data_IF_081635264308
#
_entry.id   IF_081635264308
#
_cell.length_a   1.000
_cell.length_b   1.000
_cell.length_c   1.000
_cell.angle_alpha   90.00
_cell.angle_beta   90.00
_cell.angle_gamma   90.00
#
_symmetry.space_group_name_H-M   'P 1'
#
loop_
_entity.id
_entity.type
_entity.pdbx_description
1 polymer ?
#
# COMPACT_ATOMS: atom_id res chain seq x y z
N UNK A 1 -12.62 -13.24 24.75
CA UNK A 1 -13.58 -11.69 24.97
C UNK A 1 -12.83 -10.82 24.35
N UNK A 2 -11.87 -10.86 23.35
CA UNK A 2 -11.33 -9.73 22.75
C UNK A 2 -12.27 -8.83 21.76
N UNK A 3 -13.34 -9.32 20.96
CA UNK A 3 -13.78 -9.05 20.05
C UNK A 3 -14.86 -7.81 20.19
N UNK A 4 -15.61 -7.94 21.65
CA UNK A 4 -16.50 -6.98 22.11
C UNK A 4 -15.99 -5.62 22.33
N UNK A 5 -14.60 -6.03 23.29
CA UNK A 5 -14.09 -4.43 23.73
C UNK A 5 -13.07 -3.69 22.08
N UNK A 6 -12.56 -4.36 21.28
CA UNK A 6 -12.56 -3.62 19.83
C UNK A 6 -13.57 -2.75 19.24
N UNK A 7 -14.83 -3.62 19.25
CA UNK A 7 -16.25 -2.94 18.78
C UNK A 7 -15.98 -1.77 19.43
N UNK A 8 -16.34 -1.85 20.63
CA UNK A 8 -16.64 -0.52 21.58
C UNK A 8 -15.79 0.22 21.18
N UNK A 9 -14.93 0.37 21.25
CA UNK A 9 -13.89 1.24 21.24
C UNK A 9 -13.28 1.89 19.97
N UNK A 10 -13.61 1.79 18.47
CA UNK A 10 -13.83 1.43 17.17
C UNK A 10 -15.05 2.59 17.29
N UNK A 11 -16.28 2.08 18.06
CA UNK A 11 -17.57 3.23 17.53
C UNK A 11 -17.56 4.02 18.53
N UNK A 12 -16.93 4.21 19.64
CA UNK A 12 -17.08 5.44 20.21
C UNK A 12 -15.50 6.54 20.01
N UNK A 13 -14.63 6.06 19.34
CA UNK A 13 -13.36 6.46 18.19
C UNK A 13 -14.52 7.64 16.90
N UNK A 14 -15.13 6.48 16.15
CA UNK A 14 -16.04 6.75 15.16
C UNK A 14 -17.16 8.12 15.77
N UNK A 15 -17.71 7.65 16.94
CA UNK A 15 -18.45 8.80 17.77
C UNK A 15 -17.88 10.05 17.16
N UNK A 16 -16.95 10.26 18.27
CA UNK A 16 -16.09 11.18 18.55
C UNK A 16 -15.96 11.82 17.23
N UNK A 17 -15.38 11.21 16.27
CA UNK A 17 -14.79 11.68 14.59
C UNK A 17 -16.33 12.37 14.04
N UNK A 18 -17.32 11.71 14.19
CA UNK A 18 -18.65 12.47 13.54
C UNK A 18 -18.76 13.70 14.02
N UNK A 19 -18.39 13.50 15.46
CA UNK A 19 -18.63 15.18 16.40
C UNK A 19 -17.80 16.02 15.76
N UNK A 20 -16.48 15.75 15.38
CA UNK A 20 -15.12 17.01 14.79
C UNK A 20 -14.53 16.06 13.32
N UNK A 21 -15.72 16.33 12.09
CA UNK A 21 -15.27 15.89 11.47
C UNK A 21 -13.66 16.83 10.79
N UNK A 22 -13.56 18.13 10.67
CA UNK A 22 -12.59 18.87 10.40
C UNK A 22 -10.95 18.00 11.20
N UNK A 23 -11.09 16.90 12.40
CA UNK A 23 -9.83 16.98 12.83
C UNK A 23 -9.52 14.96 12.11
N UNK A 24 -8.64 15.02 12.42
CA UNK A 24 -8.20 13.39 11.69
C UNK A 24 -8.12 12.58 13.19
N UNK A 25 -8.58 11.42 12.60
CA UNK A 25 -8.84 10.62 13.98
C UNK A 25 -8.16 9.12 13.21
N UNK A 26 -6.87 8.64 13.98
CA UNK A 26 -6.33 7.47 13.57
C UNK A 26 -6.02 6.53 15.19
N UNK A 27 -6.80 4.94 14.24
CA UNK A 27 -6.70 3.96 15.08
C UNK A 27 -5.55 3.31 14.81
N UNK A 28 -4.74 3.24 15.84
CA UNK A 28 -2.91 2.54 15.38
C UNK A 28 -3.37 1.04 16.50
N UNK A 29 -3.42 -0.03 15.42
CA UNK A 29 -3.43 -1.57 15.50
C UNK A 29 -1.52 -1.52 16.03
N UNK A 30 -1.18 -2.26 17.14
CA UNK A 30 0.14 -2.03 17.13
C UNK A 30 0.15 -4.26 17.20
N UNK A 31 0.92 -4.99 16.46
CA UNK A 31 1.12 -6.18 16.02
C UNK A 31 0.08 -6.74 15.60
N UNK A 32 -0.80 -6.13 14.93
CA UNK A 32 -1.74 -7.08 14.57
C UNK A 32 -1.81 -8.05 13.73
N UNK A 33 -0.87 -8.62 13.22
CA UNK A 33 -0.89 -10.23 12.76
C UNK A 33 -0.63 -10.90 13.75
N UNK A 34 -0.41 -10.55 14.94
CA UNK A 34 -0.08 -11.34 15.82
C UNK A 34 -1.58 -12.90 16.03
N UNK A 35 -2.98 -12.12 15.49
CA UNK A 35 -3.22 -13.16 15.46
C UNK A 35 -4.73 -12.78 13.63
N UNK A 36 -5.41 -13.91 13.51
CA UNK A 36 -5.51 -13.50 11.41
C UNK A 36 -6.41 -12.24 11.76
N UNK A 37 -5.39 -11.16 11.14
CA UNK A 37 -6.90 -9.92 10.82
C UNK A 37 -7.95 -10.17 10.00
N UNK A 38 -8.11 -10.71 9.36
CA UNK A 38 -9.35 -11.24 8.62
C UNK A 38 -10.71 -11.84 9.15
N UNK A 39 -10.48 -12.32 10.47
CA UNK A 39 -11.23 -12.80 11.40
C UNK A 39 -11.82 -11.83 11.89
N UNK A 40 -10.82 -11.22 12.70
CA UNK A 40 -11.55 -10.21 14.07
C UNK A 40 -11.63 -8.72 13.21
N UNK A 41 -10.93 -8.81 12.46
CA UNK A 41 -11.23 -7.07 11.29
C UNK A 41 -12.43 -7.08 10.51
N UNK A 42 -13.25 -8.74 10.19
CA UNK A 42 -13.62 -8.58 9.07
C UNK A 42 -15.14 -7.87 9.06
N UNK A 43 -15.43 -7.50 10.04
CA UNK A 43 -16.35 -6.50 10.47
C UNK A 43 -16.23 -4.92 9.65
N UNK A 44 -14.96 -4.50 9.88
CA UNK A 44 -14.50 -3.25 9.74
C UNK A 44 -13.90 -3.31 8.15
N UNK A 45 -13.40 -4.91 7.46
CA UNK A 45 -13.34 -4.85 6.18
C UNK A 45 -14.41 -4.90 5.37
N UNK A 46 -15.52 -5.32 5.79
CA UNK A 46 -16.59 -5.87 5.82
C UNK A 46 -17.87 -4.22 5.10
N UNK A 47 -17.49 -3.13 6.39
CA UNK A 47 -18.06 -2.01 6.02
C UNK A 47 -17.11 -0.85 5.32
N UNK A 48 -15.94 -0.90 5.16
CA UNK A 48 -15.51 -0.07 3.93
C UNK A 48 -15.88 -0.59 2.34
N UNK A 49 -16.29 -1.52 2.29
CA UNK A 49 -17.21 -2.19 0.99
C UNK A 49 -18.08 -1.35 0.70
N UNK A 50 -18.92 -0.83 2.11
CA UNK A 50 -20.09 0.24 2.09
C UNK A 50 -20.23 1.73 1.57
N UNK A 51 -18.68 1.82 1.52
CA UNK A 51 -18.37 2.85 1.32
C UNK A 51 -19.33 3.94 0.57
N UNK A 52 -19.89 5.13 0.13
CA UNK A 52 -20.49 5.72 -0.02
C UNK A 52 -20.83 7.74 0.10
N UNK A 53 -21.13 8.09 -0.90
CA UNK A 53 -21.47 9.73 -0.90
C UNK A 53 -23.17 9.37 -0.17
N UNK A 54 -22.60 10.25 1.05
CA UNK A 54 -24.34 11.20 1.35
C UNK A 54 -24.99 12.31 0.24
N UNK A 55 -25.98 12.80 0.75
CA UNK A 55 -26.66 14.13 0.02
C UNK A 55 -25.82 14.91 0.39
N UNK A 56 -25.20 15.69 1.50
CA UNK A 56 -24.16 16.47 1.18
C UNK A 56 -22.59 15.82 0.56
N UNK A 57 -22.47 14.96 -0.28
CA UNK A 57 -21.26 14.60 -0.36
C UNK A 57 -20.25 14.35 0.02
N UNK A 58 -20.33 13.70 1.14
CA UNK A 58 -19.48 13.07 2.32
C UNK A 58 -19.59 11.79 1.97
N UNK A 59 -18.18 11.17 2.57
CA UNK A 59 -18.37 9.79 2.03
C UNK A 59 -18.60 8.58 3.95
N UNK A 60 -19.38 7.97 3.86
CA UNK A 60 -20.17 7.19 4.93
C UNK A 60 -19.64 5.86 4.58
N UNK A 61 -19.93 5.14 5.57
CA UNK A 61 -20.31 3.62 5.43
C UNK A 61 -22.05 3.45 5.68
N UNK A 62 -22.73 2.07 5.65
CA UNK A 62 -23.18 1.25 6.87
C UNK A 62 -22.99 1.43 8.24
N UNK A 63 -24.01 2.06 9.30
CA UNK A 63 -23.87 1.74 10.55
C UNK A 63 -22.71 0.24 11.10
N UNK A 64 -22.11 0.65 11.98
CA UNK A 64 -20.87 0.15 12.56
C UNK A 64 -21.98 -1.01 13.65
N UNK A 65 -22.93 -0.25 14.03
CA UNK A 65 -23.26 -1.59 15.66
C UNK A 65 -24.51 -1.95 14.61
N UNK A 66 -25.02 -2.91 14.25
CA UNK A 66 -26.45 -3.47 14.07
C UNK A 66 -27.55 -3.34 15.39
N UNK A 67 -28.65 -3.35 14.88
CA UNK A 67 -29.75 -3.29 16.06
C UNK A 67 -29.76 -4.60 16.93
N UNK A 68 -29.23 -5.36 16.82
CA UNK A 68 -29.34 -6.80 17.13
C UNK A 68 -27.82 -6.75 18.15
N UNK A 69 -27.09 -5.77 17.58
CA UNK A 69 -25.67 -6.03 18.84
C UNK A 69 -26.00 -5.31 20.00
N UNK A 70 -26.95 -4.21 19.76
CA UNK A 70 -27.43 -3.20 20.54
C UNK A 70 -28.02 -3.76 21.65
N UNK A 71 -28.84 -4.47 21.51
CA UNK A 71 -29.87 -5.34 22.11
C UNK A 71 -31.05 -4.11 22.74
N UNK A 72 -31.40 -4.16 23.88
CA UNK A 72 -32.44 -3.13 24.21
C UNK A 72 -32.36 -2.09 25.21
N UNK A 73 -30.67 -2.08 25.23
CA UNK A 73 -30.25 -0.93 25.60
C UNK A 73 -30.36 0.56 25.10
N UNK A 74 -31.72 1.63 25.29
CA UNK A 74 -32.21 2.27 24.83
C UNK A 74 -31.15 3.26 24.95
N UNK A 75 -30.09 3.78 25.96
CA UNK A 75 -29.34 4.73 25.56
C UNK A 75 -28.24 4.57 25.04
N UNK A 76 -28.01 3.37 24.66
CA UNK A 76 -26.67 3.10 23.54
C UNK A 76 -27.27 2.92 22.44
N UNK A 77 -28.07 2.31 22.41
CA UNK A 77 -29.05 2.87 21.00
C UNK A 77 -29.13 4.42 20.23
N UNK A 78 -29.24 5.05 21.04
CA UNK A 78 -29.77 6.53 21.20
C UNK A 78 -28.52 7.32 20.77
N UNK A 79 -26.95 7.03 21.22
CA UNK A 79 -25.97 7.11 21.30
C UNK A 79 -25.18 6.75 20.23
N UNK A 80 -25.45 5.68 20.10
CA UNK A 80 -24.37 4.34 18.72
C UNK A 80 -25.10 3.77 18.25
N UNK A 81 -26.28 3.97 17.96
CA UNK A 81 -27.62 3.36 16.40
C UNK A 81 -26.90 3.60 15.51
N UNK A 82 -26.66 4.83 14.92
CA UNK A 82 -26.26 5.58 13.89
C UNK A 82 -24.98 5.79 13.16
N UNK A 83 -24.16 5.59 14.45
CA UNK A 83 -22.55 5.52 14.50
C UNK A 83 -22.19 5.05 13.16
N UNK A 84 -21.24 5.52 12.63
CA UNK A 84 -20.28 4.53 11.01
C UNK A 84 -18.93 5.15 10.71
N UNK A 85 -18.65 4.59 9.69
CA UNK A 85 -17.04 4.79 10.43
C UNK A 85 -16.74 6.25 8.75
N UNK A 86 -16.82 7.70 9.50
CA UNK A 86 -16.26 8.85 8.64
C UNK A 86 -15.07 9.12 7.84
N UNK A 87 -15.06 9.47 7.04
CA UNK A 87 -14.38 9.91 6.07
C UNK A 87 -12.86 10.55 6.91
N UNK A 88 -13.21 11.20 8.02
CA UNK A 88 -12.01 11.25 9.00
C UNK A 88 -11.12 10.19 9.93
N UNK A 89 -11.81 9.18 9.62
CA UNK A 89 -11.06 7.85 10.63
C UNK A 89 -10.47 7.27 9.37
N UNK A 90 -8.96 6.86 10.09
CA UNK A 90 -7.62 6.37 9.25
C UNK A 90 -7.50 4.86 10.31
N UNK A 91 -7.24 4.12 9.87
CA UNK A 91 -7.23 2.97 10.11
C UNK A 91 -5.28 2.20 9.91
N UNK A 92 -4.55 2.57 10.74
CA UNK A 92 -2.85 2.33 11.05
C UNK A 92 -2.69 0.68 11.69
N UNK A 93 -2.17 -0.05 11.08
CA UNK A 93 -1.79 -1.27 11.53
C UNK A 93 -0.18 -1.38 11.62
N UNK A 94 0.81 -1.68 12.54
CA UNK A 94 1.92 -2.16 12.40
C UNK A 94 1.98 -3.79 12.29
N UNK A 95 2.95 -4.78 11.80
CA UNK A 95 3.34 -5.62 11.64
C UNK A 95 4.77 -6.12 12.21
N UNK A 96 4.91 -7.47 12.74
CA UNK A 96 6.34 -8.11 12.81
C UNK A 96 6.21 -9.29 11.80
N UNK A 97 7.01 -9.37 11.47
CA UNK A 97 7.07 -10.50 9.49
C UNK A 97 7.87 -11.52 10.52
N UNK A 98 7.57 -12.24 11.82
CA UNK A 98 8.64 -13.12 12.76
C UNK A 98 8.18 -14.39 12.13
N UNK A 99 8.45 -15.65 12.55
CA UNK A 99 8.23 -16.88 12.17
C UNK A 99 6.78 -17.39 12.92
N UNK A 100 6.71 -16.33 14.10
CA UNK A 100 5.21 -16.77 15.37
C UNK A 100 3.47 -15.92 15.08
N UNK A 101 4.22 -15.42 13.48
CA UNK A 101 2.99 -14.54 13.28
C UNK A 101 1.75 -14.73 11.80
N UNK A 102 0.78 -14.70 11.50
CA UNK A 102 -0.30 -15.22 10.23
C UNK A 102 -0.01 -14.30 9.13
N UNK A 103 0.25 -15.05 8.17
CA UNK A 103 0.74 -13.96 6.80
C UNK A 103 -0.76 -13.34 6.80
N UNK A 104 -0.50 -12.45 6.02
CA UNK A 104 -1.58 -11.87 5.34
C UNK A 104 -2.25 -12.40 3.92
N UNK A 105 -3.87 -12.35 4.42
CA UNK A 105 -4.31 -12.76 3.02
C UNK A 105 -4.76 -11.97 1.87
N UNK A 106 -4.93 -12.15 0.40
CA UNK A 106 -4.84 -11.24 -0.49
C UNK A 106 -6.39 -10.24 0.03
N UNK A 107 -7.36 -10.92 0.38
CA UNK A 107 -8.32 -10.52 0.88
C UNK A 107 -8.27 -8.87 2.09
N UNK A 108 -7.09 -8.81 2.16
CA UNK A 108 -6.34 -7.76 3.71
C UNK A 108 -5.93 -7.08 2.62
N UNK A 109 -4.84 -7.53 2.50
CA UNK A 109 -3.64 -6.83 1.47
C UNK A 109 -4.35 -5.69 0.32
N UNK A 110 -5.49 -6.15 -0.26
CA UNK A 110 -6.39 -5.67 -1.07
C UNK A 110 -6.98 -4.42 -0.55
N UNK A 111 -7.18 -4.08 0.95
CA UNK A 111 -7.89 -3.10 1.53
C UNK A 111 -6.57 -2.10 2.19
N UNK A 112 -6.07 -1.99 1.94
CA UNK A 112 -4.27 -1.94 2.80
C UNK A 112 -3.54 -1.32 1.67
N UNK A 113 -2.88 -0.11 1.83
CA UNK A 113 -1.52 0.25 1.69
C UNK A 113 -0.59 -0.39 2.59
N UNK A 114 0.43 -1.13 2.03
CA UNK A 114 1.84 -1.61 2.69
C UNK A 114 2.86 -0.94 2.73
N UNK A 115 3.38 -0.68 3.98
CA UNK A 115 4.31 -0.19 3.81
C UNK A 115 5.68 -0.99 4.81
N UNK A 116 6.39 -0.96 3.97
CA UNK A 116 8.11 -1.44 4.77
C UNK A 116 8.65 -0.88 5.31
N UNK A 117 9.57 -1.39 6.53
CA UNK A 117 10.82 -0.08 6.70
C UNK A 117 11.74 -1.38 7.47
N UNK A 118 12.43 -1.44 6.36
CA UNK A 118 13.77 -2.66 5.87
C UNK A 118 15.06 -1.80 6.33
N UNK A 119 15.22 -0.61 5.80
CA UNK A 119 16.43 -0.39 6.01
C UNK A 119 16.61 0.77 7.16
N UNK A 120 17.63 -0.07 8.21
CA UNK A 120 17.74 0.80 9.29
C UNK A 120 19.52 1.27 9.38
N UNK A 121 19.33 2.50 9.44
CA UNK A 121 20.63 3.38 9.21
C UNK A 121 21.27 3.38 10.83
N UNK A 122 21.94 2.51 11.08
CA UNK A 122 22.75 2.19 12.63
C UNK A 122 23.86 3.67 12.68
N UNK A 123 23.80 4.57 11.66
CA UNK A 123 25.30 5.43 12.05
C UNK A 123 24.56 6.48 13.05
N UNK A 124 25.27 6.94 13.78
CA UNK A 124 25.24 7.95 14.66
C UNK A 124 26.13 8.76 14.30
N UNK A 125 25.94 9.89 14.58
CA UNK A 125 26.82 10.95 14.63
C UNK A 125 27.05 11.82 15.91
N UNK A 126 27.46 11.85 17.22
CA UNK A 126 27.45 12.16 18.21
C UNK A 126 27.30 13.55 18.01
N UNK A 127 27.92 14.48 17.03
CA UNK A 127 27.69 15.44 16.52
C UNK A 127 26.30 16.24 15.95
N UNK A 128 25.69 14.56 15.04
CA UNK A 128 24.23 14.82 14.83
C UNK A 128 23.59 14.83 16.57
N UNK A 129 24.21 15.96 17.41
CA UNK A 129 22.96 16.28 18.80
C UNK A 129 21.73 16.53 17.79
N UNK A 130 20.50 16.00 17.92
CA UNK A 130 19.08 16.28 17.29
C UNK A 130 18.91 17.86 17.31
N UNK A 131 19.28 18.05 16.53
CA UNK A 131 18.72 19.54 15.96
C UNK A 131 17.68 19.22 16.05
N UNK A 132 16.73 19.63 16.97
CA UNK A 132 15.34 20.36 16.55
C UNK A 132 15.51 20.79 15.47
N UNK A 133 15.56 20.99 14.24
CA UNK A 133 15.01 21.33 13.19
C UNK A 133 14.47 21.52 13.60
N UNK A 134 13.92 23.17 13.70
CA UNK A 134 12.74 23.51 14.16
C UNK A 134 11.89 23.45 12.69
N UNK A 135 11.09 21.93 12.92
CA UNK A 135 10.36 21.16 12.49
C UNK A 135 8.80 22.42 12.86
N UNK A 136 8.32 23.50 12.45
CA UNK A 136 7.57 24.05 12.67
C UNK A 136 6.29 22.80 12.55
N UNK A 137 5.28 22.80 13.73
CA UNK A 137 3.91 21.67 13.47
C UNK A 137 3.40 22.06 12.20
N UNK A 138 3.12 21.95 12.06
CA UNK A 138 2.29 21.57 10.29
C UNK A 138 0.82 21.15 11.00
N UNK A 139 0.05 22.63 10.80
CA UNK A 139 -1.55 21.93 11.29
C UNK A 139 -2.00 21.48 9.78
N UNK A 140 -2.19 20.41 9.97
CA UNK A 140 -3.15 19.42 8.92
C UNK A 140 -4.77 19.53 9.07
N UNK A 141 -5.74 19.85 8.40
CA UNK A 141 -6.96 19.33 8.63
C UNK A 141 -7.52 18.07 8.18
N UNK A 142 -8.45 17.56 8.55
CA UNK A 142 -8.82 16.79 7.64
C UNK A 142 -9.23 16.68 5.97
N UNK A 143 -8.86 17.61 5.36
CA UNK A 143 -9.58 17.96 4.44
C UNK A 143 -7.99 17.64 3.87
N UNK A 144 -6.97 17.68 4.17
CA UNK A 144 -5.83 17.47 3.51
C UNK A 144 -5.79 15.86 2.94
N UNK A 145 -6.50 15.02 4.19
CA UNK A 145 -6.28 13.60 3.67
C UNK A 145 -7.46 12.95 3.61
N UNK A 146 -8.62 13.23 3.81
CA UNK A 146 -9.91 12.34 3.41
C UNK A 146 -9.72 12.33 1.90
N UNK A 147 -9.97 11.17 1.63
CA UNK A 147 -10.68 10.63 -0.34
C UNK A 147 -11.45 11.88 -0.71
N UNK A 148 -11.73 12.55 -1.56
CA UNK A 148 -12.40 13.37 -2.33
C UNK A 148 -12.99 12.11 -3.64
N UNK A 149 -12.59 11.09 -3.65
CA UNK A 149 -13.04 9.53 -4.84
C UNK A 149 -13.24 8.80 -3.94
N UNK A 150 -14.24 7.96 -4.60
CA UNK A 150 -14.69 6.11 -4.37
C UNK A 150 -14.67 5.34 -5.40
N UNK A 151 -14.63 5.79 -6.87
CA UNK A 151 -14.88 5.34 -7.99
C UNK A 151 -13.88 6.19 -9.17
N UNK A 152 -13.47 5.58 -10.22
CA UNK A 152 -13.05 6.01 -11.15
C UNK A 152 -13.86 7.14 -11.79
N UNK A 153 -15.11 7.01 -11.79
CA UNK A 153 -15.74 7.89 -12.42
C UNK A 153 -15.97 9.40 -11.54
N UNK A 154 -15.40 9.45 -10.80
CA UNK A 154 -15.77 10.37 -9.79
C UNK A 154 -14.16 11.55 -10.45
N UNK A 155 -13.29 10.76 -10.97
CA UNK A 155 -11.97 11.56 -11.43
C UNK A 155 -12.09 12.12 -12.73
N UNK A 156 -13.13 12.62 -13.02
CA UNK A 156 -13.72 13.12 -14.30
C UNK A 156 -12.48 14.56 -14.86
N UNK A 157 -12.29 15.23 -13.81
CA UNK A 157 -11.23 16.59 -13.44
C UNK A 157 -9.85 16.24 -13.95
N UNK A 158 -9.45 15.45 -13.52
CA UNK A 158 -7.98 14.30 -13.42
C UNK A 158 -8.22 13.41 -14.79
N UNK A 159 -8.80 13.07 -15.64
CA UNK A 159 -8.75 12.33 -16.50
C UNK A 159 -7.57 11.99 -17.60
N UNK A 160 -6.19 13.21 -17.68
CA UNK A 160 -5.03 13.03 -18.12
C UNK A 160 -4.52 11.96 -17.24
N UNK A 161 -4.06 12.36 -15.85
CA UNK A 161 -3.56 11.56 -15.04
C UNK A 161 -4.14 10.30 -14.66
N UNK A 162 -5.18 10.16 -14.83
CA UNK A 162 -5.80 9.03 -14.56
C UNK A 162 -5.85 8.06 -15.71
N UNK A 163 -5.51 8.73 -17.04
CA UNK A 163 -5.93 7.44 -18.31
C UNK A 163 -4.26 7.39 -18.26
N UNK A 164 -3.15 7.72 -17.76
CA UNK A 164 -1.64 7.57 -17.54
C UNK A 164 -1.52 6.50 -16.76
N UNK A 165 -1.95 6.39 -15.74
CA UNK A 165 -1.71 5.64 -14.32
C UNK A 165 -2.36 4.13 -14.67
N UNK A 166 -3.86 4.44 -15.72
CA UNK A 166 -4.33 3.27 -16.49
C UNK A 166 -3.56 2.60 -17.05
N UNK A 167 -3.02 3.39 -18.05
CA UNK A 167 -2.44 3.06 -18.98
C UNK A 167 -1.17 2.12 -18.93
N UNK A 168 -0.27 2.60 -17.96
CA UNK A 168 0.90 2.08 -16.92
C UNK A 168 0.30 0.42 -16.14
N UNK A 169 -0.68 0.90 -15.78
CA UNK A 169 -1.48 -0.37 -14.59
C UNK A 169 -2.04 -1.41 -15.73
N UNK A 170 -2.70 -0.82 -16.74
CA UNK A 170 -2.51 -2.05 -17.48
C UNK A 170 -1.30 -2.91 -18.49
N UNK A 171 -0.03 -2.24 -18.53
CA UNK A 171 1.19 -3.01 -19.14
C UNK A 171 0.71 -4.03 -17.96
N UNK A 172 1.37 -3.98 -16.77
CA UNK A 172 1.61 -4.33 -15.68
C UNK A 172 0.39 -5.50 -15.48
N UNK A 173 -0.22 -5.36 -15.57
CA UNK A 173 -1.20 -6.10 -15.35
C UNK A 173 -1.38 -7.35 -16.52
N UNK A 174 -1.30 -6.84 -17.73
CA UNK A 174 -0.98 -8.11 -18.54
C UNK A 174 0.27 -8.91 -18.59
N UNK A 175 1.45 -8.53 -17.74
CA UNK A 175 2.50 -9.45 -17.34
C UNK A 175 2.22 -10.34 -16.00
N UNK A 176 1.07 -9.94 -15.00
CA UNK A 176 0.49 -10.42 -13.96
C UNK A 176 -0.53 -11.37 -14.49
N UNK A 177 -1.29 -11.08 -15.74
CA UNK A 177 -2.54 -11.98 -16.07
C UNK A 177 -1.92 -13.61 -16.58
N UNK A 178 -0.60 -13.32 -17.39
CA UNK A 178 -0.01 -14.67 -17.57
C UNK A 178 0.34 -15.66 -16.88
N UNK A 179 0.12 -15.43 -15.52
CA UNK A 179 0.76 -16.08 -14.30
C UNK A 179 -0.22 -16.19 -13.54
N UNK A 180 -1.48 -15.73 -13.52
CA UNK A 180 -2.85 -15.84 -12.57
C UNK A 180 -2.77 -14.95 -11.68
N UNK A 181 -1.35 -13.63 -11.49
CA UNK A 181 -1.28 -12.19 -10.40
C UNK A 181 -2.26 -11.37 -10.50
N UNK A 182 -2.96 -11.55 -11.62
CA UNK A 182 -3.68 -10.11 -12.30
C UNK A 182 -4.57 -9.50 -11.00
N UNK A 183 -4.85 -8.39 -11.04
CA UNK A 183 -5.20 -7.51 -10.10
C UNK A 183 -6.82 -7.08 -10.36
N UNK A 184 -7.52 -7.01 -9.68
CA UNK A 184 -9.04 -6.31 -9.98
C UNK A 184 -9.41 -4.63 -10.05
N UNK A 185 -10.15 -4.10 -10.53
CA UNK A 185 -10.54 -3.21 -10.18
C UNK A 185 -10.57 -1.69 -8.70
N UNK A 186 -10.30 -2.44 -7.64
CA UNK A 186 -9.76 -1.58 -6.81
C UNK A 186 -8.39 -1.25 -6.64
N UNK A 187 -7.28 -2.22 -7.36
CA UNK A 187 -5.76 -1.42 -7.23
C UNK A 187 -5.66 -0.71 -8.46
N UNK A 188 -6.66 -0.55 -9.46
CA UNK A 188 -6.56 0.12 -10.05
C UNK A 188 -7.36 1.62 -9.70
N UNK A 189 -8.21 1.46 -9.23
CA UNK A 189 -8.70 3.11 -8.51
C UNK A 189 -8.23 3.76 -7.51
N UNK A 190 -7.44 2.70 -6.61
CA UNK A 190 -6.92 3.25 -5.70
C UNK A 190 -5.81 3.67 -5.86
N UNK A 191 -4.48 3.12 -7.02
CA UNK A 191 -3.60 3.35 -7.81
C UNK A 191 -3.99 5.11 -8.42
N UNK A 192 -5.17 4.91 -9.11
CA UNK A 192 -5.50 6.20 -9.61
C UNK A 192 -5.53 7.52 -8.68
N UNK A 193 -6.06 7.59 -7.83
CA UNK A 193 -6.61 8.37 -6.48
C UNK A 193 -5.18 8.76 -6.42
N UNK A 194 -4.13 7.85 -6.03
CA UNK A 194 -2.77 7.82 -5.15
C UNK A 194 -2.43 9.05 -5.76
N UNK A 195 -2.01 8.68 -7.42
CA UNK A 195 -1.53 9.13 -8.36
C UNK A 195 -2.04 10.90 -8.46
N UNK A 196 -3.06 10.49 -8.38
CA UNK A 196 -4.04 12.19 -8.73
C UNK A 196 -3.97 12.87 -7.56
N UNK A 197 -3.67 12.70 -6.36
CA UNK A 197 -2.96 13.11 -5.24
C UNK A 197 -1.58 13.31 -4.97
N UNK A 198 -0.67 12.82 -5.61
CA UNK A 198 0.17 13.21 -5.62
C UNK A 198 1.00 14.08 -6.52
N UNK A 199 0.38 14.64 -7.83
CA UNK A 199 0.63 15.50 -8.37
C UNK A 199 -0.24 16.86 -7.77
N UNK A 200 -1.68 16.44 -7.42
CA UNK A 200 -2.81 17.67 -7.10
C UNK A 200 -1.74 18.88 -5.63
N UNK A 201 -0.67 17.57 -4.55
CA UNK A 201 -0.47 18.41 -4.05
C UNK A 201 1.10 18.29 -4.08
N UNK A 202 1.56 18.19 -5.52
CA UNK A 202 2.85 18.05 -5.71
C UNK A 202 3.85 17.64 -4.77
N UNK A 203 3.35 16.29 -4.23
CA UNK A 203 4.33 15.49 -3.21
C UNK A 203 5.31 14.66 -3.88
N UNK A 204 5.19 14.20 -4.82
CA UNK A 204 6.16 13.12 -5.58
C UNK A 204 5.73 13.51 -7.24
N UNK A 205 7.18 12.87 -7.64
CA UNK A 205 7.28 12.81 -9.16
C UNK A 205 6.29 11.84 -9.84
N UNK A 206 5.54 11.76 -10.75
CA UNK A 206 4.97 10.43 -11.27
C UNK A 206 5.47 9.38 -11.47
N UNK A 207 6.94 9.21 -11.83
CA UNK A 207 7.33 8.07 -12.19
C UNK A 207 7.44 7.50 -9.90
N UNK A 208 8.09 8.21 -9.38
CA UNK A 208 8.05 7.86 -8.38
C UNK A 208 6.87 7.83 -7.44
N UNK A 209 5.61 8.31 -7.35
CA UNK A 209 4.70 8.06 -7.25
C UNK A 209 3.79 7.06 -7.54
N UNK A 210 4.22 6.75 -9.13
CA UNK A 210 3.61 5.23 -9.18
C UNK A 210 4.59 3.75 -8.80
N UNK A 211 5.58 3.86 -8.46
CA UNK A 211 7.07 3.26 -8.15
C UNK A 211 6.77 3.10 -6.76
N UNK A 212 6.37 3.64 -5.79
CA UNK A 212 5.75 3.48 -4.75
C UNK A 212 4.50 2.47 -4.95
N UNK A 213 3.49 3.02 -5.47
CA UNK A 213 2.12 2.43 -5.90
C UNK A 213 2.31 1.08 -5.99
N UNK A 214 3.30 0.70 -6.80
CA UNK A 214 3.55 -1.06 -7.38
C UNK A 214 4.14 -1.78 -6.02
N UNK A 215 5.43 -1.12 -5.18
CA UNK A 215 5.70 -1.47 -4.37
C UNK A 215 4.69 -1.93 -3.39
N UNK A 216 3.97 -0.76 -3.03
CA UNK A 216 3.07 -1.35 -2.02
C UNK A 216 1.70 -1.94 -2.32
N UNK A 217 1.02 -1.99 -3.32
CA UNK A 217 -0.23 -2.73 -4.05
C UNK A 217 0.18 -3.54 -4.29
N UNK A 218 1.11 -3.93 -5.47
CA UNK A 218 0.83 -4.70 -6.67
C UNK A 218 2.21 -5.95 -5.72
N UNK A 219 3.29 -5.70 -5.81
CA UNK A 219 4.68 -6.72 -5.28
C UNK A 219 4.29 -7.22 -4.17
N UNK A 220 3.45 -6.72 -3.26
CA UNK A 220 3.00 -7.13 -1.84
C UNK A 220 2.03 -8.21 -2.18
N UNK A 221 1.70 -8.38 -3.20
CA UNK A 221 0.84 -9.48 -3.14
C UNK A 221 1.42 -10.51 -3.91
N UNK A 222 2.83 -11.08 -4.15
CA UNK A 222 3.30 -11.81 -5.38
C UNK A 222 4.15 -12.65 -3.80
N UNK A 223 3.96 -13.60 -3.67
CA UNK A 223 4.75 -14.76 -2.71
C UNK A 223 4.13 -16.06 -3.38
N UNK A 224 5.37 -16.88 -3.31
CA UNK A 224 5.26 -18.57 -4.01
C UNK A 224 6.45 -19.30 -3.88
N UNK A 225 6.70 -20.20 -4.52
CA UNK A 225 7.67 -21.10 -4.77
C UNK A 225 7.60 -21.91 -6.14
N UNK A 226 6.58 -21.38 -6.90
CA UNK A 226 6.02 -21.82 -8.63
C UNK A 226 7.43 -21.15 -9.02
N UNK A 227 7.52 -21.80 -10.16
CA UNK A 227 8.54 -21.30 -11.85
C UNK A 227 7.74 -20.14 -11.99
N UNK A 228 6.32 -20.03 -11.99
CA UNK A 228 5.35 -18.52 -12.44
C UNK A 228 5.89 -17.39 -11.05
N UNK A 229 6.08 -17.96 -10.41
CA UNK A 229 6.67 -16.44 -9.19
C UNK A 229 8.17 -15.92 -10.27
N UNK A 230 8.78 -16.65 -10.21
CA UNK A 230 10.44 -16.21 -10.53
C UNK A 230 10.03 -15.85 -12.18
N UNK A 231 9.08 -16.01 -13.24
CA UNK A 231 8.81 -15.72 -13.99
C UNK A 231 8.17 -14.03 -14.46
N UNK A 232 7.14 -13.86 -13.19
CA UNK A 232 6.60 -13.25 -12.79
C UNK A 232 7.51 -11.72 -12.51
N UNK A 233 8.62 -12.27 -11.52
CA UNK A 233 9.38 -11.37 -10.98
C UNK A 233 10.10 -10.83 -12.30
N UNK A 234 11.48 -11.76 -12.77
CA UNK A 234 11.54 -11.52 -14.08
C UNK A 234 11.07 -10.26 -15.20
N UNK A 235 9.73 -11.08 -15.63
CA UNK A 235 9.26 -10.26 -16.89
C UNK A 235 8.64 -8.79 -16.09
N UNK A 236 8.62 -8.38 -14.94
CA UNK A 236 7.73 -7.34 -13.77
C UNK A 236 9.82 -6.66 -14.26
N UNK A 237 10.25 -6.94 -13.35
CA UNK A 237 12.30 -6.58 -14.05
C UNK A 237 12.50 -6.05 -15.19
N UNK A 238 12.49 -6.57 -16.03
CA UNK A 238 12.57 -6.28 -17.25
C UNK A 238 11.69 -5.28 -17.81
N UNK A 239 10.32 -5.19 -17.47
CA UNK A 239 9.51 -4.36 -17.48
C UNK A 239 9.82 -2.41 -17.41
N UNK A 240 10.25 -2.72 -15.90
CA UNK A 240 10.49 -1.53 -15.32
C UNK A 240 12.19 -1.09 -15.41
N UNK A 241 12.97 -1.90 -15.79
CA UNK A 241 14.18 -1.80 -16.64
C UNK A 241 14.25 -1.98 -18.12
N UNK A 242 13.70 -0.85 -19.05
CA UNK A 242 13.60 -0.70 -20.57
C UNK A 242 15.03 -0.93 -21.11
N UNK A 243 15.28 -1.56 -21.85
CA UNK A 243 16.49 -2.21 -22.58
C UNK A 243 17.37 -3.84 -21.81
N UNK A 244 17.27 -3.97 -20.62
CA UNK A 244 17.77 -4.55 -20.01
C UNK A 244 16.81 -6.33 -19.97
N UNK A 245 17.37 -7.03 -20.27
CA UNK A 245 16.80 -8.73 -20.37
C UNK A 245 17.95 -9.34 -19.68
N UNK A 246 17.83 -10.58 -19.19
CA UNK A 246 18.26 -11.45 -18.31
C UNK A 246 18.72 -12.64 -19.34
N UNK A 247 20.28 -12.90 -20.00
CA UNK A 247 20.67 -13.87 -20.95
C UNK A 247 19.94 -15.12 -20.89
N UNK A 248 20.17 -15.69 -19.43
CA UNK A 248 19.66 -16.50 -19.18
C UNK A 248 18.71 -16.65 -17.60
N UNK A 249 17.59 -16.73 -18.15
CA UNK A 249 16.46 -16.87 -17.51
C UNK A 249 16.35 -17.73 -16.16
N UNK A 250 16.83 -19.22 -16.61
CA UNK A 250 16.96 -20.31 -16.13
C UNK A 250 17.78 -19.74 -14.83
N UNK A 251 18.65 -19.15 -15.26
CA UNK A 251 20.52 -19.71 -13.99
C UNK A 251 20.89 -18.02 -14.15
N UNK A 252 20.32 -17.25 -13.11
CA UNK A 252 20.98 -15.95 -12.55
C UNK A 252 22.00 -15.90 -11.95
N UNK A 253 22.94 -15.30 -11.67
CA UNK A 253 23.79 -15.44 -10.93
C UNK A 253 24.04 -14.11 -9.92
N UNK A 254 23.94 -14.59 -9.03
CA UNK A 254 23.67 -13.78 -7.43
C UNK A 254 25.03 -12.36 -7.74
N UNK A 255 26.07 -12.61 -8.05
CA UNK A 255 26.62 -11.87 -8.64
C UNK A 255 26.51 -10.65 -9.67
N UNK A 256 25.77 -10.89 -10.57
CA UNK A 256 24.63 -10.01 -11.45
C UNK A 256 23.50 -9.61 -10.71
N UNK A 257 23.01 -10.07 -10.17
CA UNK A 257 22.09 -9.39 -9.01
C UNK A 257 23.02 -8.69 -7.86
N UNK A 258 23.67 -8.47 -7.52
CA UNK A 258 24.25 -7.56 -6.93
C UNK A 258 24.30 -6.59 -7.79
N UNK A 259 25.09 -6.69 -8.66
CA UNK A 259 25.51 -5.48 -9.41
C UNK A 259 24.74 -4.54 -9.89
N UNK A 260 23.60 -5.19 -10.75
CA UNK A 260 22.31 -4.36 -10.58
C UNK A 260 21.71 -3.55 -9.28
N UNK A 261 21.76 -4.38 -8.55
CA UNK A 261 21.26 -3.57 -6.85
C UNK A 261 22.08 -2.36 -6.56
N UNK A 262 23.60 -2.29 -6.68
CA UNK A 262 23.91 -1.32 -6.59
C UNK A 262 24.44 0.06 -7.89
N UNK A 263 24.11 -0.67 -8.92
CA UNK A 263 23.83 0.26 -10.17
C UNK A 263 22.88 1.27 -9.83
N UNK A 264 21.29 0.52 -9.17
CA UNK A 264 19.89 0.88 -9.70
C UNK A 264 20.25 2.04 -8.03
N UNK A 265 21.04 1.23 -7.12
CA UNK A 265 20.81 2.25 -5.66
C UNK A 265 21.64 3.61 -6.13
N UNK A 266 22.30 3.25 -6.53
CA UNK A 266 23.45 4.66 -7.08
C UNK A 266 22.80 5.62 -7.86
N UNK A 267 21.88 5.48 -8.69
CA UNK A 267 21.29 5.98 -9.54
C UNK A 267 20.58 7.55 -8.74
N UNK A 268 20.89 8.50 -9.64
CA UNK A 268 19.99 9.62 -9.36
C UNK A 268 19.11 10.18 -9.28
N UNK A 269 19.01 10.03 -10.96
CA UNK A 269 17.98 10.71 -11.31
C UNK A 269 16.46 9.62 -12.54
N UNK A 270 15.46 9.76 -12.41
CA UNK A 270 14.95 8.68 -13.33
C UNK A 270 15.30 8.29 -14.59
N UNK A 271 16.05 9.84 -15.18
CA UNK A 271 16.24 9.66 -17.05
C UNK A 271 17.35 8.94 -16.89
N UNK A 272 18.51 8.78 -16.11
CA UNK A 272 19.85 8.37 -16.58
C UNK A 272 19.63 6.77 -16.97
N UNK A 273 20.78 6.47 -17.80
CA UNK A 273 21.33 5.59 -18.65
C UNK A 273 21.98 4.74 -17.90
N UNK A 274 21.91 3.54 -17.47
CA UNK A 274 22.91 2.88 -16.79
C UNK A 274 23.10 1.68 -17.68
N UNK A 275 24.42 0.91 -17.58
CA UNK A 275 25.23 0.37 -18.12
C UNK A 275 25.85 -0.92 -17.58
N UNK A 276 25.76 -2.14 -17.59
CA UNK A 276 26.56 -3.50 -17.01
C UNK A 276 27.08 -4.44 -18.57
N UNK A 277 27.96 -5.17 -18.51
CA UNK A 277 28.21 -6.12 -19.56
C UNK A 277 27.72 -5.63 -20.96
N UNK A 278 28.20 -4.36 -21.47
CA UNK A 278 27.77 -4.32 -22.84
C UNK A 278 26.20 -3.81 -23.05
N UNK A 279 24.85 -4.26 -21.54
CA UNK A 279 23.89 -4.05 -22.13
C UNK A 279 23.38 -1.89 -21.17
N UNK A 280 22.85 -1.37 -22.40
CA UNK A 280 22.59 -0.24 -21.81
C UNK A 280 20.77 -0.26 -21.46
N UNK A 281 20.38 0.13 -19.93
CA UNK A 281 19.17 0.36 -19.92
C UNK A 281 18.71 1.59 -19.24
N UNK A 282 17.59 1.34 -19.10
CA UNK A 282 16.78 2.47 -17.98
C UNK A 282 16.30 2.30 -16.83
N UNK A 283 16.09 2.48 -15.82
CA UNK A 283 15.82 1.84 -14.94
C UNK A 283 14.67 2.55 -14.62
N UNK A 284 13.15 2.56 -14.83
CA UNK A 284 12.41 3.53 -14.54
C UNK A 284 11.56 3.37 -13.71
N UNK A 285 11.55 2.27 -12.70
CA UNK A 285 11.25 2.35 -11.15
C UNK A 285 12.13 2.08 -10.62
N UNK A 286 12.88 2.88 -9.74
CA UNK A 286 13.75 2.55 -8.44
C UNK A 286 13.28 1.46 -7.64
N UNK A 287 12.36 1.86 -7.22
CA UNK A 287 12.03 0.87 -5.70
C UNK A 287 11.46 -0.63 -5.96
N UNK A 288 10.97 -0.23 -7.08
CA UNK A 288 10.07 -1.39 -7.52
C UNK A 288 11.49 -2.73 -8.05
N UNK A 289 12.74 -1.66 -8.57
CA UNK A 289 13.39 -2.98 -9.33
C UNK A 289 14.25 -3.77 -8.06
N UNK A 290 14.69 -2.15 -7.33
CA UNK A 290 15.69 -2.93 -5.94
C UNK A 290 14.49 -4.55 -5.14
N UNK A 291 13.30 -4.12 -5.26
CA UNK A 291 12.36 -4.75 -4.45
C UNK A 291 12.15 -6.12 -5.43
N UNK A 292 12.24 -6.20 -6.49
CA UNK A 292 12.81 -7.35 -7.44
C UNK A 292 13.43 -7.94 -7.25
N UNK A 293 14.53 -7.19 -7.42
CA UNK A 293 16.10 -7.68 -7.28
C UNK A 293 16.34 -8.63 -5.78
N UNK A 294 15.77 -8.39 -4.42
CA UNK A 294 15.68 -9.06 -4.00
C UNK A 294 14.83 -10.26 -3.52
N UNK A 295 13.65 -10.12 -3.81
CA UNK A 295 12.61 -11.30 -4.24
C UNK A 295 13.32 -12.08 -4.88
N UNK A 296 13.88 -12.23 -6.59
CA UNK A 296 14.55 -12.48 -7.27
C UNK A 296 15.87 -13.38 -6.42
N UNK A 297 16.32 -13.22 -6.05
CA UNK A 297 17.97 -13.26 -5.43
C UNK A 297 17.01 -14.69 -4.19
N UNK A 298 16.03 -14.65 -3.19
CA UNK A 298 15.71 -14.99 -2.53
C UNK A 298 14.65 -16.11 -2.60
N UNK A 299 14.63 -16.03 -4.32
CA UNK A 299 13.68 -17.02 -4.83
C UNK A 299 15.14 -18.16 -5.56
N UNK A 300 15.80 -17.50 -6.06
CA UNK A 300 17.33 -18.57 -5.95
C UNK A 300 17.71 -19.26 -5.24
N UNK A 301 18.12 -18.50 -3.74
CA UNK A 301 18.34 -19.15 -2.61
C UNK A 301 17.40 -19.93 -1.87
N UNK A 302 16.73 -19.86 -2.22
CA UNK A 302 15.82 -20.41 -1.01
C UNK A 302 14.54 -21.50 -1.50
N UNK A 303 14.32 -21.01 -3.03
CA UNK A 303 13.20 -21.80 -3.88
C UNK A 303 11.36 -21.52 -3.57
N UNK A 304 11.94 -20.34 -2.27
CA UNK A 304 10.55 -19.50 -1.98
C UNK A 304 11.08 -17.96 -1.93
N UNK A 305 10.00 -17.30 -2.42
CA UNK A 305 10.02 -15.65 -2.23
C UNK A 305 8.89 -15.24 -1.82
N UNK A 306 8.94 -14.06 -1.43
CA UNK A 306 7.37 -13.36 -0.51
C UNK A 306 8.20 -11.82 -0.04
N UNK A 307 7.24 -10.95 -1.00
CA UNK A 307 7.88 -9.20 -0.51
C UNK A 307 8.06 -9.17 0.97
N UNK A 308 7.11 -9.81 1.86
CA UNK A 308 7.53 -9.32 3.46
C UNK A 308 8.83 -10.06 3.66
N UNK A 309 9.54 -9.46 4.37
CA UNK A 309 11.60 -9.78 4.83
C UNK A 309 10.86 -10.71 6.30
#
# INVERSE_FOLDING_TARGET
>A
MSYKITRLIITEICYNAMLNPELPYFICLDEMNLARVEYYFSDILSLMETRRFNEDKEIITNYLLKEEAIGNDNDAISKYGDVYIPQNVYIIGTVNMDETTFPFSKKVLDRANTIEFNKVDLNYSFDDVFTENNIEPKNYHNDFLKSEFLKIKDCIEYKVIAKDAIDNLIRINNILEKYNYHFGYRVRDETVFYMIYADKYKLLDADEAFDICIVQKILSKISGSSDDVKDVLIDLFEEFNSGYKFDNRDYIENGELKKLEDLIAAKTENTEQLQIDNKTFKCIYKSSSLKLIYMIRRFIRDGFTTFWQ
#
